data_IF_293542702253
#
_entry.id   IF_293542702253
#
_cell.length_a   1.000
_cell.length_b   1.000
_cell.length_c   1.000
_cell.angle_alpha   90.00
_cell.angle_beta   90.00
_cell.angle_gamma   90.00
#
_symmetry.space_group_name_H-M   'P 1'
#
loop_
_entity.id
_entity.type
_entity.pdbx_description
1 polymer ?
#
# COMPACT_ATOMS: atom_id res chain seq x y z
N UNK A 1 -1.20 20.26 1.19
CA UNK A 1 -1.83 19.06 1.81
C UNK A 1 -0.33 18.31 2.41
N UNK A 2 -1.08 17.19 3.17
CA UNK A 2 -0.27 16.14 3.61
C UNK A 2 0.02 14.88 2.74
N UNK A 3 0.97 14.42 2.72
CA UNK A 3 1.34 12.85 2.64
C UNK A 3 1.14 12.07 3.55
N UNK A 4 0.71 11.00 3.17
CA UNK A 4 0.63 9.68 4.12
C UNK A 4 1.16 7.99 3.22
N UNK A 5 2.12 7.44 3.99
CA UNK A 5 2.28 5.92 3.62
C UNK A 5 0.74 5.16 4.12
N UNK A 6 0.57 3.63 3.86
CA UNK A 6 -0.79 2.80 4.59
C UNK A 6 -0.27 2.30 5.65
N UNK A 7 0.37 1.17 5.12
CA UNK A 7 0.78 0.25 6.09
C UNK A 7 1.67 0.60 7.00
N UNK A 8 1.50 0.21 8.50
CA UNK A 8 1.98 0.48 9.67
C UNK A 8 1.97 1.98 10.36
N UNK A 9 1.21 2.99 8.95
CA UNK A 9 1.48 4.52 9.37
C UNK A 9 0.05 4.73 9.55
N UNK A 10 -0.98 4.83 8.72
CA UNK A 10 -2.32 4.88 8.84
C UNK A 10 -3.24 3.84 9.21
N UNK A 11 -3.01 3.04 8.85
CA UNK A 11 -3.41 1.24 8.78
C UNK A 11 -2.30 0.52 10.40
N UNK A 12 -2.91 0.15 11.10
CA UNK A 12 -2.35 -0.84 11.83
C UNK A 12 -1.90 -2.02 11.72
N UNK A 13 -0.82 -2.42 11.05
CA UNK A 13 -0.51 -3.70 10.38
C UNK A 13 -0.14 -3.71 9.05
N UNK A 14 0.21 -4.46 8.32
CA UNK A 14 0.48 -4.41 6.96
C UNK A 14 -0.61 -4.83 6.13
N UNK A 15 -1.50 -4.16 5.31
CA UNK A 15 -2.43 -4.31 4.52
C UNK A 15 -2.33 -5.70 3.55
N UNK A 16 -1.42 -5.98 2.70
CA UNK A 16 -1.54 -7.24 1.64
C UNK A 16 -1.10 -8.54 2.92
N UNK A 17 -0.54 -8.36 4.28
CA UNK A 17 -0.73 -9.29 4.79
C UNK A 17 -1.37 -9.69 5.57
N UNK A 18 -1.96 -8.77 5.65
CA UNK A 18 -3.79 -9.17 6.45
C UNK A 18 -4.97 -9.80 5.34
N UNK A 19 -4.40 -9.29 3.88
CA UNK A 19 -5.78 -9.09 3.17
C UNK A 19 -4.84 -10.75 2.56
N UNK A 20 -3.74 -11.32 2.76
CA UNK A 20 -3.17 -12.47 2.26
C UNK A 20 -3.90 -13.25 3.37
N UNK A 21 -3.20 -13.21 4.48
CA UNK A 21 -4.51 -14.17 5.39
C UNK A 21 -5.63 -14.28 5.67
N UNK A 22 -6.32 -13.71 5.41
CA UNK A 22 -7.53 -13.80 5.35
C UNK A 22 -8.09 -14.28 3.83
N UNK A 23 -7.45 -14.67 2.97
CA UNK A 23 -7.46 -15.01 1.79
C UNK A 23 -7.49 -16.64 2.43
N UNK A 24 -6.52 -16.67 2.66
CA UNK A 24 -6.13 -18.12 3.41
C UNK A 24 -6.56 -18.65 3.93
N UNK A 25 -7.72 -18.10 5.06
CA UNK A 25 -8.37 -18.41 5.86
C UNK A 25 -9.71 -18.50 5.14
N UNK A 26 -10.16 -18.45 3.87
CA UNK A 26 -11.61 -17.95 3.15
C UNK A 26 -10.95 -19.26 2.00
N UNK A 27 -9.83 -20.47 2.16
CA UNK A 27 -9.05 -21.06 1.22
C UNK A 27 -9.21 -20.58 -0.15
N UNK A 28 -8.75 -19.36 -0.30
CA UNK A 28 -8.63 -19.05 -1.83
C UNK A 28 -7.56 -18.96 -2.54
N UNK A 29 -6.42 -19.31 -1.70
CA UNK A 29 -4.89 -19.23 -1.82
C UNK A 29 -4.70 -20.53 -2.41
N UNK A 30 -4.17 -20.53 -2.94
CA UNK A 30 -3.94 -21.96 -3.74
C UNK A 30 -2.18 -21.96 -3.32
N UNK A 31 -1.77 -23.65 -2.70
CA UNK A 31 -0.37 -23.46 -2.80
C UNK A 31 0.70 -23.39 -3.58
N UNK A 32 0.38 -23.30 -4.97
CA UNK A 32 1.46 -23.27 -5.75
C UNK A 32 1.97 -21.85 -5.96
N UNK A 33 0.74 -21.10 -5.45
CA UNK A 33 1.48 -19.58 -6.01
C UNK A 33 2.16 -19.51 -4.46
N UNK A 34 1.85 -19.89 -3.44
CA UNK A 34 3.21 -19.75 -2.26
C UNK A 34 4.07 -20.12 -2.81
N UNK A 35 4.33 -21.31 -3.44
CA UNK A 35 5.77 -21.83 -3.52
C UNK A 35 6.21 -21.38 -4.77
N UNK A 36 5.60 -20.81 -6.09
CA UNK A 36 6.10 -19.71 -6.94
C UNK A 36 6.69 -18.52 -6.48
N UNK A 37 5.61 -17.85 -4.99
CA UNK A 37 6.36 -16.73 -4.86
C UNK A 37 7.57 -16.99 -4.18
N UNK A 38 7.92 -18.22 -3.13
CA UNK A 38 9.30 -18.92 -2.52
C UNK A 38 10.38 -18.46 -3.14
N UNK A 39 9.85 -19.55 -4.15
CA UNK A 39 11.02 -19.09 -5.26
C UNK A 39 11.76 -18.08 -6.00
N UNK A 40 10.36 -17.10 -6.17
CA UNK A 40 11.13 -16.10 -6.80
C UNK A 40 11.54 -15.09 -5.67
N UNK A 41 10.97 -15.30 -4.47
CA UNK A 41 11.97 -14.43 -3.15
C UNK A 41 13.31 -14.69 -3.44
N UNK A 42 13.57 -16.12 -3.24
CA UNK A 42 14.53 -16.29 -3.32
C UNK A 42 15.64 -15.56 -4.53
N UNK A 43 14.93 -16.27 -5.52
CA UNK A 43 15.79 -15.55 -6.25
C UNK A 43 15.71 -14.22 -6.74
N UNK A 44 15.15 -13.40 -5.99
CA UNK A 44 15.40 -11.90 -5.97
C UNK A 44 16.42 -11.31 -4.43
N UNK A 45 17.04 -12.36 -3.95
CA UNK A 45 17.53 -12.09 -2.86
C UNK A 45 19.16 -12.32 -3.74
N UNK A 46 19.47 -12.80 -4.77
CA UNK A 46 20.06 -13.35 -5.73
C UNK A 46 20.16 -12.11 -7.15
N UNK A 47 19.64 -11.38 -6.78
CA UNK A 47 18.93 -10.35 -7.98
C UNK A 47 18.72 -10.21 -9.64
N UNK A 48 17.84 -11.80 -9.24
CA UNK A 48 17.26 -12.56 -10.49
C UNK A 48 16.06 -11.60 -10.24
N UNK A 49 15.33 -11.39 -9.64
CA UNK A 49 13.78 -11.11 -10.05
C UNK A 49 13.40 -10.01 -8.73
N UNK A 50 12.64 -9.02 -8.74
CA UNK A 50 12.38 -7.71 -8.54
C UNK A 50 10.84 -8.36 -7.01
N UNK A 51 10.63 -7.18 -6.04
CA UNK A 51 9.47 -7.71 -5.29
C UNK A 51 8.19 -7.86 -6.23
N UNK A 52 7.90 -6.96 -7.06
CA UNK A 52 7.19 -7.40 -8.28
C UNK A 52 6.58 -8.68 -8.34
N UNK A 53 7.64 -8.97 -8.91
CA UNK A 53 7.44 -10.50 -9.95
C UNK A 53 7.15 -11.61 -8.60
N UNK A 54 7.80 -11.13 -6.97
CA UNK A 54 7.14 -12.16 -5.66
C UNK A 54 5.37 -11.77 -5.78
N UNK A 55 5.26 -10.35 -5.62
CA UNK A 55 3.91 -10.18 -5.74
C UNK A 55 2.80 -11.08 -6.42
N UNK A 56 3.10 -10.89 -7.37
CA UNK A 56 2.69 -11.14 -9.04
C UNK A 56 1.97 -13.11 -9.18
N UNK A 57 2.66 -13.57 -8.65
CA UNK A 57 2.93 -15.48 -7.99
C UNK A 57 2.07 -15.41 -6.79
N UNK A 58 2.85 -14.56 -6.00
CA UNK A 58 2.21 -14.84 -4.61
C UNK A 58 0.22 -14.16 -4.49
N UNK A 59 -0.11 -12.91 -5.50
CA UNK A 59 -1.43 -12.96 -5.52
C UNK A 59 -1.91 -13.42 -6.66
N UNK A 60 -1.40 -14.52 -7.42
CA UNK A 60 -2.02 -15.03 -8.90
C UNK A 60 -3.41 -15.34 -8.54
N UNK A 61 -3.71 -16.40 -7.34
CA UNK A 61 -4.97 -16.13 -7.16
C UNK A 61 -6.22 -15.93 -7.25
N UNK A 62 -5.63 -14.59 -7.08
CA UNK A 62 -7.07 -13.39 -7.25
C UNK A 62 -7.94 -13.24 -8.67
N UNK A 63 -7.20 -14.00 -9.52
CA UNK A 63 -8.08 -14.26 -11.11
C UNK A 63 -9.06 -14.96 -10.72
N UNK A 64 -8.87 -15.60 -10.12
CA UNK A 64 -9.79 -16.81 -9.80
C UNK A 64 -10.77 -17.16 -8.48
N UNK A 65 -11.27 -15.48 -8.39
CA UNK A 65 -12.20 -15.05 -7.36
C UNK A 65 -13.19 -14.68 -8.22
N UNK A 66 -14.63 -15.19 -8.22
CA UNK A 66 -15.70 -15.00 -8.57
C UNK A 66 -16.00 -13.64 -8.65
N UNK A 67 -16.32 -13.20 -7.75
CA UNK A 67 -16.65 -11.59 -6.99
C UNK A 67 -15.73 -11.03 -6.12
N UNK A 68 -14.42 -10.99 -7.00
CA UNK A 68 -13.74 -10.17 -5.99
C UNK A 68 -13.41 -8.53 -5.18
N UNK A 69 -14.93 -7.80 -6.03
CA UNK A 69 -15.32 -6.43 -5.35
C UNK A 69 -15.75 -6.64 -4.21
N UNK A 70 -16.92 -8.10 -3.84
CA UNK A 70 -17.20 -8.77 -2.95
C UNK A 70 -16.38 -9.04 -2.11
N UNK A 71 -15.71 -9.95 -2.22
CA UNK A 71 -14.22 -10.44 -1.08
C UNK A 71 -13.54 -9.55 -0.72
N UNK A 72 -13.23 -8.54 -1.57
CA UNK A 72 -12.85 -7.23 -0.59
C UNK A 72 -13.63 -5.87 -0.01
N UNK A 73 -14.74 -5.89 -0.43
CA UNK A 73 -15.47 -5.42 0.96
C UNK A 73 -15.95 -5.90 2.59
N UNK A 74 -16.05 -7.60 1.98
CA UNK A 74 -15.79 -8.41 3.23
C UNK A 74 -14.58 -8.66 4.03
N UNK A 75 -13.19 -8.22 3.12
CA UNK A 75 -12.35 -8.22 4.26
C UNK A 75 -12.15 -6.71 4.87
N UNK A 76 -12.45 -5.73 4.34
CA UNK A 76 -12.72 -4.31 5.00
C UNK A 76 -13.44 -4.24 6.29
N UNK A 77 -14.57 -4.88 5.87
CA UNK A 77 -16.05 -4.99 6.75
C UNK A 77 -14.86 -5.40 7.80
N UNK A 78 -13.94 -6.33 8.36
CA UNK A 78 -13.42 -6.94 9.28
C UNK A 78 -12.59 -6.55 9.85
N UNK A 79 -11.55 -5.40 8.98
CA UNK A 79 -10.17 -5.18 9.18
C UNK A 79 -10.05 -3.40 9.05
N UNK A 80 -11.31 -2.52 8.70
CA UNK A 80 -10.79 -0.74 8.44
C UNK A 80 -11.08 -0.79 10.02
N UNK A 81 -11.38 -1.35 11.26
CA UNK A 81 -10.87 -0.80 12.71
C UNK A 81 -9.55 -0.82 12.69
N UNK A 82 -8.74 -1.43 11.47
CA UNK A 82 -7.17 -1.19 12.14
C UNK A 82 -7.03 0.44 11.49
N UNK A 83 -7.54 1.09 11.14
CA UNK A 83 -7.55 2.52 10.65
C UNK A 83 -7.20 3.12 11.87
N UNK A 84 -6.14 3.92 12.33
CA UNK A 84 -5.52 4.55 13.34
C UNK A 84 -6.37 5.96 13.50
N UNK A 85 -6.73 6.16 14.44
CA UNK A 85 -7.88 7.18 15.10
C UNK A 85 -7.14 8.02 14.81
N UNK A 86 -5.70 8.68 14.86
CA UNK A 86 -5.29 10.08 14.87
C UNK A 86 -4.87 10.55 13.60
N UNK A 87 -4.98 9.50 12.81
CA UNK A 87 -5.53 10.00 10.93
C UNK A 87 -6.95 10.20 11.05
N UNK A 88 -7.88 9.70 11.14
CA UNK A 88 -9.21 9.90 10.95
C UNK A 88 -9.61 11.24 11.36
N UNK A 89 -8.79 11.42 12.69
CA UNK A 89 -8.92 12.65 13.33
C UNK A 89 -8.58 14.03 12.65
N UNK A 90 -7.03 13.88 11.87
CA UNK A 90 -6.61 15.00 11.52
C UNK A 90 -6.85 15.05 9.81
N UNK A 91 -7.18 14.20 9.03
CA UNK A 91 -7.57 13.91 7.90
C UNK A 91 -8.03 15.20 7.35
N UNK A 92 -7.72 15.56 5.69
CA UNK A 92 -8.18 16.51 5.19
C UNK A 92 -8.29 16.43 3.76
N UNK A 93 -8.70 17.23 2.98
CA UNK A 93 -9.60 16.39 1.83
C UNK A 93 -8.71 16.35 0.78
N UNK A 94 -7.20 17.54 0.53
CA UNK A 94 -6.70 17.53 0.19
C UNK A 94 -5.60 16.46 0.21
N UNK A 95 -5.41 15.73 1.21
CA UNK A 95 -4.33 14.55 1.52
C UNK A 95 -4.19 13.43 0.33
N UNK A 96 -2.86 13.17 0.25
CA UNK A 96 -2.48 12.22 -0.45
C UNK A 96 -2.28 11.00 0.16
N UNK A 97 -2.66 9.69 -0.27
CA UNK A 97 -2.21 8.28 0.26
C UNK A 97 -1.31 8.31 -0.72
N UNK A 98 -0.20 7.41 -0.72
CA UNK A 98 1.09 7.15 -1.43
C UNK A 98 1.80 5.65 -0.58
N UNK A 99 1.29 4.97 -1.21
CA UNK A 99 1.31 3.49 -1.21
C UNK A 99 1.76 2.35 -1.89
N UNK A 100 3.05 1.26 -1.21
CA UNK A 100 3.39 0.25 -1.87
C UNK A 100 1.90 -0.99 -2.41
N UNK A 101 1.21 -1.05 -1.26
CA UNK A 101 0.18 -1.61 -1.41
C UNK A 101 -0.44 -1.79 -3.03
N UNK A 102 -1.49 -3.14 -3.25
CA UNK A 102 -1.99 -2.99 -4.63
C UNK A 102 -3.37 -2.18 -4.82
N UNK A 103 -3.75 -1.31 -5.84
CA UNK A 103 -4.99 -0.75 -6.26
C UNK A 103 -6.72 -1.83 -5.58
N UNK A 104 -6.27 -3.25 -5.81
CA UNK A 104 -7.36 -4.13 -5.58
C UNK A 104 -8.03 -3.26 -4.32
N UNK A 105 -6.92 -4.07 -2.88
CA UNK A 105 -7.60 -3.19 -1.71
C UNK A 105 -7.64 -2.37 -1.27
N UNK A 106 -6.74 -1.01 -1.66
CA UNK A 106 -6.50 0.50 -1.42
C UNK A 106 -7.61 1.11 -1.89
N UNK A 107 -7.64 1.07 -3.17
CA UNK A 107 -9.00 1.70 -3.54
C UNK A 107 -10.79 1.43 -2.84
N UNK A 108 -10.97 0.22 -2.66
CA UNK A 108 -11.85 0.52 -1.74
C UNK A 108 -12.44 0.84 -0.36
N UNK A 109 -11.33 1.08 0.13
CA UNK A 109 -10.78 1.65 1.71
C UNK A 109 -10.57 3.04 2.04
N UNK A 110 -10.16 3.38 -0.16
CA UNK A 110 -9.90 4.84 0.17
C UNK A 110 -11.30 5.49 0.16
N UNK A 111 -11.91 4.34 -0.66
CA UNK A 111 -13.38 5.43 -0.90
C UNK A 111 -14.37 5.60 0.36
N UNK A 112 -14.06 4.19 0.74
CA UNK A 112 -14.78 4.14 2.47
C UNK A 112 -14.24 5.61 3.62
N UNK A 113 -13.21 5.91 3.71
CA UNK A 113 -12.48 6.95 4.28
C UNK A 113 -12.54 8.32 3.23
N UNK A 114 -13.44 8.23 1.89
CA UNK A 114 -13.31 9.48 1.80
C UNK A 114 -11.65 10.18 1.19
N UNK A 115 -10.94 9.48 0.65
CA UNK A 115 -9.53 9.74 0.34
C UNK A 115 -9.36 10.07 -1.18
N UNK A 116 -9.43 11.04 -1.57
CA UNK A 116 -9.37 11.42 -3.20
C UNK A 116 -8.65 11.31 -3.61
N UNK A 117 -7.16 11.24 -3.20
CA UNK A 117 -5.99 11.29 -4.13
C UNK A 117 -4.88 10.37 -3.71
N UNK A 118 -5.12 8.86 -4.51
CA UNK A 118 -4.34 7.81 -4.20
C UNK A 118 -3.67 7.53 -5.02
N UNK A 119 -1.96 7.46 -4.93
CA UNK A 119 -0.74 6.59 -5.30
C UNK A 119 -0.23 5.06 -4.94
N UNK A 120 -0.83 4.36 -5.62
CA UNK A 120 -1.04 2.69 -5.26
C UNK A 120 0.28 2.03 -6.39
N UNK A 121 0.14 0.66 -5.76
CA UNK A 121 0.34 -0.20 -6.95
C UNK A 121 -0.65 -0.41 -8.15
N UNK A 122 -0.42 -0.63 -9.06
CA UNK A 122 -1.65 -0.68 -10.14
C UNK A 122 -1.06 -1.82 -10.64
N UNK A 123 -2.96 -2.79 -10.61
CA UNK A 123 -2.48 -3.68 -11.16
C UNK A 123 -3.48 -3.93 -12.78
N UNK A 124 -3.02 -5.05 -13.48
CA UNK A 124 -4.39 -5.33 -14.72
C UNK A 124 -5.64 -5.64 -14.05
N UNK A 125 -6.08 -5.37 -14.77
CA UNK A 125 -7.49 -5.44 -14.17
C UNK A 125 -8.28 -7.23 -14.50
N UNK A 126 -7.57 -7.81 -15.97
CA UNK A 126 -8.00 -9.25 -16.14
C UNK A 126 -6.94 -10.33 -15.25
N UNK A 127 -5.68 -10.03 -15.00
CA UNK A 127 -4.20 -10.88 -15.42
C UNK A 127 -4.40 -10.45 -13.30
N UNK A 128 -4.57 -9.44 -12.73
CA UNK A 128 -4.00 -9.48 -11.43
C UNK A 128 -2.69 -8.49 -11.43
N UNK A 129 -1.81 -8.62 -12.05
CA UNK A 129 -0.69 -8.81 -12.32
C UNK A 129 -0.09 -7.22 -11.78
N UNK A 130 1.49 -6.48 -11.39
CA UNK A 130 1.29 -5.29 -11.51
C UNK A 130 2.25 -4.46 -13.22
N UNK A 131 1.27 -3.90 -12.77
CA UNK A 131 1.51 -2.99 -14.23
C UNK A 131 2.64 -1.83 -13.67
N UNK A 132 3.78 -1.68 -14.61
CA UNK A 132 4.82 -0.62 -14.75
C UNK A 132 5.84 -1.43 -13.04
N UNK A 133 6.01 -0.31 -12.27
CA UNK A 133 7.05 -0.76 -11.11
C UNK A 133 5.63 -0.32 -9.89
N UNK A 134 6.78 -0.87 -8.85
CA UNK A 134 6.32 -1.35 -7.56
C UNK A 134 6.59 0.52 -6.96
N UNK A 135 5.19 0.64 -6.07
CA UNK A 135 4.66 1.93 -6.02
C UNK A 135 5.50 2.14 -4.76
N UNK A 136 7.06 2.02 -4.38
CA UNK A 136 8.21 1.98 -3.62
C UNK A 136 8.78 2.90 -3.37
N UNK A 137 9.08 3.62 -2.21
CA UNK A 137 10.41 4.94 -2.67
C UNK A 137 10.35 6.31 -3.42
N UNK A 138 11.32 5.81 -4.66
CA UNK A 138 11.44 6.89 -5.57
C UNK A 138 10.58 6.95 -6.11
N UNK A 139 9.80 5.94 -6.79
CA UNK A 139 8.78 5.56 -7.88
C UNK A 139 7.85 6.10 -7.48
N UNK A 140 6.94 6.18 -5.83
CA UNK A 140 6.11 7.30 -4.84
C UNK A 140 6.21 8.78 -5.82
N UNK A 141 7.66 9.21 -5.58
CA UNK A 141 7.66 10.89 -5.68
C UNK A 141 7.73 10.79 -7.08
N UNK A 142 8.40 9.82 -8.32
CA UNK A 142 7.97 10.18 -9.30
C UNK A 142 6.18 10.27 -10.01
N UNK A 143 5.80 9.61 -9.58
CA UNK A 143 4.40 9.10 -9.96
C UNK A 143 3.47 10.71 -8.96
N UNK A 144 4.06 10.67 -7.77
CA UNK A 144 3.26 12.38 -7.12
C UNK A 144 4.19 13.66 -7.49
N UNK A 145 5.15 13.38 -8.30
CA UNK A 145 5.24 14.99 -9.34
C UNK A 145 5.07 15.00 -10.52
N UNK A 146 4.24 13.96 -11.28
CA UNK A 146 3.25 13.73 -12.54
C UNK A 146 1.84 14.42 -12.07
N UNK A 147 1.92 13.99 -10.89
CA UNK A 147 0.11 14.07 -10.83
C UNK A 147 -0.03 15.09 -10.35
N UNK A 148 1.41 16.14 -9.26
CA UNK A 148 0.98 17.23 -8.63
C UNK A 148 2.11 18.18 -8.89
N UNK A 149 2.22 18.73 -9.84
CA UNK A 149 3.07 19.44 -10.13
C UNK A 149 3.56 21.01 -9.41
N UNK A 150 4.66 21.48 -8.92
CA UNK A 150 4.36 22.25 -7.66
C UNK A 150 3.86 22.25 -6.62
N UNK A 151 4.00 21.03 -5.85
CA UNK A 151 2.34 20.71 -4.82
C UNK A 151 3.44 21.15 -3.81
N UNK A 152 3.11 22.17 -2.65
CA UNK A 152 3.49 22.33 -1.62
C UNK A 152 3.22 21.31 -0.38
N UNK A 153 3.56 20.51 0.05
CA UNK A 153 3.73 19.03 1.16
C UNK A 153 4.21 19.59 2.27
N UNK A 154 2.89 20.10 3.22
CA UNK A 154 3.01 20.19 4.63
C UNK A 154 3.78 19.54 5.54
N UNK A 155 3.29 18.36 5.77
CA UNK A 155 3.77 17.01 6.13
C UNK A 155 3.74 15.82 5.50
N UNK A 156 4.81 15.05 6.23
CA UNK A 156 4.84 14.12 5.73
C UNK A 156 5.03 12.68 6.56
N UNK A 157 4.42 11.43 6.65
CA UNK A 157 3.73 10.90 7.72
C UNK A 157 4.52 9.09 6.82
N UNK A 158 4.92 8.47 7.81
CA UNK A 158 5.36 7.04 7.36
C UNK A 158 6.21 6.65 8.48
N UNK A 159 5.88 4.60 8.69
CA UNK A 159 6.38 4.04 9.27
C UNK A 159 7.97 3.67 9.41
N UNK A 160 8.61 3.69 8.17
CA UNK A 160 9.84 3.49 7.55
C UNK A 160 10.51 4.28 6.65
N UNK A 161 11.89 4.33 6.83
CA UNK A 161 12.87 5.51 6.31
C UNK A 161 13.26 5.01 5.02
N UNK A 162 12.03 3.78 4.93
CA UNK A 162 12.28 3.60 3.22
C UNK A 162 11.64 4.70 1.80
N UNK A 163 11.00 5.29 2.95
CA UNK A 163 10.13 6.76 2.55
C UNK A 163 10.55 8.12 3.08
N UNK A 164 11.60 7.96 3.32
CA UNK A 164 13.01 9.27 2.80
C UNK A 164 12.61 10.31 1.46
N UNK A 165 12.41 9.14 0.78
CA UNK A 165 12.07 10.58 -0.67
C UNK A 165 10.67 11.50 -0.71
N UNK A 166 9.79 10.82 0.66
CA UNK A 166 8.50 11.71 0.47
C UNK A 166 8.84 12.49 1.91
N UNK A 167 9.89 12.13 2.77
CA UNK A 167 10.59 13.58 3.88
C UNK A 167 11.08 14.42 3.17
N UNK A 168 11.92 14.18 2.23
CA UNK A 168 12.75 15.28 1.53
C UNK A 168 11.60 16.33 0.88
N UNK A 169 10.79 16.00 0.27
CA UNK A 169 9.41 17.19 -0.35
C UNK A 169 8.53 17.37 0.50
N UNK A 170 8.28 17.33 1.88
CA UNK A 170 7.92 17.98 2.61
C UNK A 170 8.66 19.11 3.79
N UNK A 171 7.41 19.64 3.91
CA UNK A 171 8.18 20.85 5.15
C UNK A 171 8.61 20.38 6.34
N UNK A 172 7.82 19.30 6.95
CA UNK A 172 7.74 18.67 8.00
C UNK A 172 8.23 17.05 7.82
N UNK A 173 8.49 16.39 8.96
CA UNK A 173 8.13 14.48 8.36
C UNK A 173 8.04 14.48 9.61
N UNK A 174 7.73 13.38 9.70
CA UNK A 174 6.61 12.45 10.70
C UNK A 174 6.83 11.15 10.80
N UNK A 175 7.78 9.96 11.62
CA UNK A 175 8.17 9.18 11.90
C UNK A 175 6.94 8.23 12.83
N UNK A 176 6.33 7.67 12.30
CA UNK A 176 5.38 6.84 12.62
C UNK A 176 5.13 5.88 13.51
N UNK A 177 5.74 5.88 14.65
CA UNK A 177 5.51 4.51 15.48
C UNK A 177 4.45 4.13 16.52
N UNK A 178 3.61 3.02 16.16
CA UNK A 178 2.38 2.88 16.40
C UNK A 178 1.33 3.87 16.42
N UNK A 179 1.23 4.61 17.40
CA UNK A 179 0.15 5.88 17.66
C UNK A 179 0.82 6.89 17.60
N UNK A 180 2.43 6.93 17.87
CA UNK A 180 3.48 7.97 18.37
C UNK A 180 3.57 8.59 16.95
N UNK A 181 3.49 9.68 16.81
CA UNK A 181 4.15 10.89 15.56
C UNK A 181 5.65 11.29 16.18
N UNK A 182 6.53 10.87 15.60
CA UNK A 182 8.33 11.57 16.23
C UNK A 182 8.50 12.27 15.19
N UNK A 183 9.12 13.65 15.47
CA UNK A 183 9.29 14.67 14.26
C UNK A 183 10.43 13.81 13.85
N UNK A 184 11.07 13.63 12.31
CA UNK A 184 12.22 13.54 12.16
C UNK A 184 12.92 14.73 11.65
N UNK A 185 14.16 14.67 11.97
CA UNK A 185 15.06 16.08 11.57
C UNK A 185 15.67 15.13 10.20
N UNK A 186 15.43 15.98 8.98
CA UNK A 186 16.36 16.10 7.86
C UNK A 186 17.96 16.42 8.25
#
# INVERSE_FOLDING_TARGET
MNIYDFDDTIYNGDSGIDFFLYSLKKHKVKIKCILKAIIKYIGKVFGKYEIKDVKDELFDYLKDIKDLDLFVEEFWNKHEKNIKKWYLENQKEDDVLMTASCDIWIYPICKRLNIKHVICTQTDKETKKIIGKNCKGKNKIEIFNKMFPNANVENAYSDSLSDLPMFEISKNAYLVKKDKLIKYEK
#
